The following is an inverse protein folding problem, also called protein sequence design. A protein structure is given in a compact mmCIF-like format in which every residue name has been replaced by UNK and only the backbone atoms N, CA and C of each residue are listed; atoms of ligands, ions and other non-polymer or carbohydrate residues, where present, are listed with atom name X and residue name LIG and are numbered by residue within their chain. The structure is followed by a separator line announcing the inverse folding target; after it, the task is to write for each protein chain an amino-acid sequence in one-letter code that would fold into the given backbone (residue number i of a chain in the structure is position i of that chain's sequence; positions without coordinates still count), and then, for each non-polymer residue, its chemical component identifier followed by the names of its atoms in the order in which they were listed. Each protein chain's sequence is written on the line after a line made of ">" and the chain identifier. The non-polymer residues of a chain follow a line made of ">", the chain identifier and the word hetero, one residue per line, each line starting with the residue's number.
data_IF_275256638523
#
_entry.id   IF_275256638523
#
_cell.length_a   1.000
_cell.length_b   1.000
_cell.length_c   1.000
_cell.angle_alpha   90.00
_cell.angle_beta   90.00
_cell.angle_gamma   90.00
#
_symmetry.space_group_name_H-M   'P 1'
#
loop_
_entity.id
_entity.type
_entity.pdbx_description
1 polymer ?
#
# COMPACT_ATOMS: atom_id res chain seq x y z
N UNK A 1 -21.43 -31.59 0.59
CA UNK A 1 -20.48 -30.98 -0.83
C UNK A 1 -21.02 -29.60 -1.48
N UNK A 2 -21.18 -28.34 -0.19
CA UNK A 2 -21.60 -27.57 -0.74
C UNK A 2 -20.23 -26.72 -0.39
N UNK A 3 -19.77 -25.83 -1.63
CA UNK A 3 -19.07 -25.13 -1.93
C UNK A 3 -18.97 -24.29 -0.04
N UNK A 4 -17.86 -23.95 0.07
CA UNK A 4 -17.25 -23.07 1.11
C UNK A 4 -17.14 -21.37 0.21
N UNK A 5 -17.76 -20.62 0.32
CA UNK A 5 -17.51 -19.12 -0.77
C UNK A 5 -16.41 -18.44 -0.05
N UNK A 6 -15.96 -18.78 0.44
CA UNK A 6 -14.91 -17.77 1.07
C UNK A 6 -14.86 -16.28 0.36
N UNK A 7 -15.39 -15.27 1.34
CA UNK A 7 -15.47 -13.77 1.13
C UNK A 7 -13.96 -13.45 0.47
N UNK A 8 -13.05 -12.90 0.28
CA UNK A 8 -11.68 -12.41 -0.04
C UNK A 8 -11.93 -11.31 -0.35
N UNK A 9 -12.37 -9.87 0.49
CA UNK A 9 -12.29 -8.83 0.25
C UNK A 9 -10.77 -8.36 0.03
N UNK A 10 -10.48 -8.33 -1.36
CA UNK A 10 -9.28 -7.35 -1.52
C UNK A 10 -9.75 -5.66 -2.11
N UNK A 11 -9.65 -4.79 -1.42
CA UNK A 11 -9.79 -3.46 -2.02
C UNK A 11 -11.68 -2.99 -1.80
N UNK A 12 -11.86 -2.39 -1.00
CA UNK A 12 -12.93 -1.64 -0.99
C UNK A 12 -12.24 -0.41 -1.31
N UNK A 13 -13.75 0.61 -1.87
CA UNK A 13 -13.06 2.33 -2.43
C UNK A 13 -12.89 3.09 -1.17
N UNK A 14 -12.34 4.11 -1.36
CA UNK A 14 -11.15 4.20 0.12
C UNK A 14 -12.33 5.04 0.78
N UNK A 15 -13.64 5.28 0.09
CA UNK A 15 -15.00 6.02 1.17
C UNK A 15 -15.77 5.02 1.69
N UNK A 16 -15.70 3.94 1.40
CA UNK A 16 -16.14 2.51 1.90
C UNK A 16 -15.21 1.67 2.79
N UNK A 17 -13.91 2.39 3.13
CA UNK A 17 -13.02 1.59 3.89
C UNK A 17 -13.20 2.03 4.85
N UNK A 18 -13.76 1.02 6.29
CA UNK A 18 -13.74 1.63 7.75
C UNK A 18 -12.64 2.54 8.21
N UNK A 19 -12.35 2.98 9.46
CA UNK A 19 -10.92 3.32 9.61
C UNK A 19 -10.58 1.70 10.01
N UNK A 20 -8.64 2.23 10.11
CA UNK A 20 -7.86 1.70 10.86
C UNK A 20 -8.24 1.12 12.29
N UNK A 21 -8.20 -0.15 12.69
CA UNK A 21 -8.90 -0.93 13.60
C UNK A 21 -10.56 -0.87 13.98
N UNK A 22 -11.07 -0.30 12.86
CA UNK A 22 -12.76 -0.91 12.96
C UNK A 22 -12.98 -2.15 13.02
N UNK A 23 -13.75 -2.45 13.61
CA UNK A 23 -15.12 -3.61 13.47
C UNK A 23 -15.44 -3.75 12.05
N UNK A 24 -14.96 -4.96 11.12
CA UNK A 24 -16.17 -5.25 10.26
C UNK A 24 -16.83 -6.72 10.06
N UNK A 25 -18.12 -6.33 10.29
CA UNK A 25 -18.93 -7.50 9.98
C UNK A 25 -19.28 -7.46 8.24
N UNK A 26 -19.35 -8.72 7.80
CA UNK A 26 -19.52 -8.85 6.39
C UNK A 26 -21.54 -8.85 6.82
N UNK A 27 -21.83 -8.33 5.09
CA UNK A 27 -23.33 -8.08 5.56
C UNK A 27 -24.28 -9.14 4.85
N UNK A 28 -24.73 -9.53 5.57
CA UNK A 28 -26.05 -10.90 5.55
C UNK A 28 -25.82 -11.98 5.85
N UNK A 29 -26.91 -12.79 6.40
CA UNK A 29 -26.41 -14.02 6.79
C UNK A 29 -25.75 -14.34 8.15
N UNK A 30 -26.00 -15.97 8.16
CA UNK A 30 -24.53 -16.33 8.93
C UNK A 30 -23.42 -16.07 7.85
N UNK A 31 -22.20 -15.71 8.07
CA UNK A 31 -21.26 -15.20 6.74
C UNK A 31 -20.54 -16.41 6.53
N UNK A 32 -20.74 -18.01 7.60
CA UNK A 32 -19.80 -18.45 7.63
C UNK A 32 -18.07 -17.99 8.36
N UNK A 33 -17.25 -18.40 7.91
CA UNK A 33 -15.95 -18.09 8.35
C UNK A 33 -15.41 -16.89 7.67
N UNK A 34 -14.62 -15.88 8.37
CA UNK A 34 -14.60 -14.95 7.55
C UNK A 34 -12.98 -14.44 7.96
N UNK A 35 -12.43 -13.48 6.96
CA UNK A 35 -10.74 -12.53 7.39
C UNK A 35 -10.81 -11.67 6.53
N UNK A 36 -10.89 -9.94 7.28
CA UNK A 36 -10.58 -8.85 6.35
C UNK A 36 -8.97 -9.13 6.10
N UNK A 37 -8.32 -8.45 5.19
CA UNK A 37 -6.56 -8.18 4.88
C UNK A 37 -7.04 -6.97 4.40
N UNK A 38 -6.32 -6.04 5.30
CA UNK A 38 -6.89 -4.77 5.00
C UNK A 38 -5.47 -3.76 5.21
N UNK A 39 -4.49 -4.14 3.62
CA UNK A 39 -3.09 -3.66 3.10
C UNK A 39 -3.16 -1.73 3.32
N UNK A 40 -1.70 -1.94 4.05
CA UNK A 40 -1.67 -0.30 3.75
C UNK A 40 -1.47 0.84 2.52
N UNK A 41 -0.50 1.59 2.29
CA UNK A 41 -0.36 2.09 1.01
C UNK A 41 1.24 1.09 0.62
N UNK A 42 0.72 0.80 -0.81
CA UNK A 42 1.14 -0.20 -1.66
C UNK A 42 2.52 0.32 -2.17
N UNK A 43 3.92 -0.46 -1.58
CA UNK A 43 5.32 0.31 -2.32
C UNK A 43 5.41 -0.33 -3.65
N UNK A 44 4.20 -0.48 -4.26
CA UNK A 44 3.87 -0.93 -5.95
C UNK A 44 3.95 0.22 -6.41
N UNK A 45 3.08 0.99 -6.06
CA UNK A 45 2.55 2.69 -6.54
C UNK A 45 3.81 3.63 -6.83
N UNK A 46 4.93 3.33 -5.92
CA UNK A 46 6.06 3.88 -6.18
C UNK A 46 7.03 3.83 -8.11
N UNK A 47 6.59 2.59 -8.21
CA UNK A 47 7.01 1.89 -9.82
C UNK A 47 6.42 2.30 -10.63
N UNK A 48 5.28 3.14 -10.39
CA UNK A 48 4.27 2.98 -11.12
C UNK A 48 3.24 4.41 -11.30
N UNK A 49 2.85 4.74 -12.86
CA UNK A 49 2.05 6.10 -12.62
C UNK A 49 2.74 7.33 -12.61
N UNK A 50 2.55 8.14 -11.90
CA UNK A 50 2.49 9.65 -11.69
C UNK A 50 3.80 9.34 -10.81
N UNK A 51 4.25 8.42 -10.20
CA UNK A 51 5.21 8.68 -9.27
C UNK A 51 6.71 8.64 -9.94
N UNK A 52 6.45 7.22 -10.99
CA UNK A 52 7.73 6.82 -11.99
C UNK A 52 7.80 7.97 -12.80
N UNK A 53 6.57 8.48 -13.24
CA UNK A 53 7.04 9.66 -14.43
C UNK A 53 7.38 11.06 -13.47
N UNK A 54 7.24 11.49 -12.21
CA UNK A 54 8.01 12.42 -11.80
C UNK A 54 9.82 11.55 -11.59
N UNK A 55 9.71 10.77 -11.27
CA UNK A 55 11.29 9.80 -10.89
C UNK A 55 11.81 10.20 -12.45
N UNK A 56 11.50 10.19 -13.79
CA UNK A 56 12.26 10.14 -15.06
C UNK A 56 12.49 11.49 -14.59
N UNK A 57 11.81 12.52 -14.05
CA UNK A 57 12.24 13.76 -14.36
C UNK A 57 12.73 13.90 -13.23
N UNK A 58 13.59 13.18 -11.90
CA UNK A 58 13.84 13.69 -10.74
C UNK A 58 12.92 14.51 -9.79
N UNK A 59 11.89 13.59 -9.43
CA UNK A 59 11.00 14.78 -8.84
C UNK A 59 10.22 13.90 -7.81
N UNK A 60 9.74 13.78 -6.89
CA UNK A 60 8.60 13.12 -6.22
C UNK A 60 7.32 13.70 -5.39
N UNK A 61 6.86 14.06 -6.16
CA UNK A 61 5.83 15.18 -6.30
C UNK A 61 4.11 14.16 -5.46
N UNK A 62 4.33 14.31 -4.04
CA UNK A 62 3.58 13.38 -3.56
C UNK A 62 2.58 14.48 -2.59
N UNK A 63 1.52 14.11 -2.49
CA UNK A 63 0.50 15.11 -1.34
C UNK A 63 0.23 14.85 -0.42
N UNK A 64 1.54 14.66 0.76
CA UNK A 64 1.92 14.27 1.93
C UNK A 64 2.70 15.42 2.79
N UNK A 65 2.78 15.64 3.49
CA UNK A 65 4.18 16.24 4.64
C UNK A 65 4.79 15.43 4.32
N UNK A 66 6.61 16.36 4.69
CA UNK A 66 7.36 15.37 4.33
C UNK A 66 7.81 14.67 5.42
N UNK A 67 7.35 14.93 6.29
CA UNK A 67 7.83 14.28 7.83
C UNK A 67 5.89 13.46 8.60
N UNK A 68 5.54 13.74 7.72
CA UNK A 68 4.51 12.34 8.18
C UNK A 68 4.60 11.55 7.89
N UNK A 69 4.99 9.83 8.45
CA UNK A 69 4.84 8.89 8.69
C UNK A 69 3.77 7.66 7.62
N UNK A 70 4.14 7.16 6.96
CA UNK A 70 3.22 6.23 6.01
C UNK A 70 3.44 4.60 6.48
N UNK A 71 2.46 4.17 6.73
CA UNK A 71 2.55 2.82 6.75
C UNK A 71 2.94 2.11 4.99
N UNK A 72 3.25 1.56 5.05
CA UNK A 72 3.81 0.60 3.31
C UNK A 72 3.52 -0.77 3.68
N UNK A 73 3.29 -1.17 2.34
CA UNK A 73 3.14 -2.87 1.60
C UNK A 73 3.72 -3.38 0.76
N UNK A 74 4.48 -4.05 0.22
CA UNK A 74 4.85 -4.27 -0.81
C UNK A 74 3.88 -5.31 -1.23
N UNK A 75 2.98 -5.66 -2.49
CA UNK A 75 2.03 -6.63 -2.94
C UNK A 75 2.28 -7.73 -2.78
N UNK A 76 3.54 -8.18 -3.03
CA UNK A 76 3.99 -9.46 -2.50
C UNK A 76 4.11 -10.09 -1.37
N UNK A 77 4.31 -9.07 -0.30
CA UNK A 77 4.07 -9.22 1.44
C UNK A 77 2.27 -9.41 1.54
N UNK A 78 1.25 -8.86 1.11
CA UNK A 78 0.02 -9.37 0.74
C UNK A 78 -0.39 -10.73 0.02
N UNK A 79 0.24 -10.85 -0.98
CA UNK A 79 0.28 -12.75 -1.28
C UNK A 79 0.22 -13.20 -0.28
N UNK A 80 1.66 -13.31 0.34
CA UNK A 80 2.46 -14.15 1.47
C UNK A 80 1.58 -14.52 2.18
N UNK A 81 1.35 -13.22 2.85
CA UNK A 81 -0.18 -12.94 4.15
C UNK A 81 -1.44 -13.93 3.92
N UNK A 82 -2.16 -13.11 2.96
CA UNK A 82 -3.13 -14.00 2.37
C UNK A 82 -2.94 -15.55 2.10
N UNK A 83 -1.72 -15.99 1.22
CA UNK A 83 -1.65 -17.72 1.48
C UNK A 83 -1.43 -18.28 2.84
N UNK A 84 -1.15 -17.61 3.74
CA UNK A 84 -0.75 -17.87 5.60
C UNK A 84 -2.32 -17.86 6.16
N UNK A 85 -3.01 -17.05 5.86
CA UNK A 85 -4.39 -16.82 6.43
C UNK A 85 -5.28 -18.15 5.58
N UNK A 86 -5.06 -18.68 4.68
CA UNK A 86 -5.76 -19.46 3.63
C UNK A 86 -5.40 -21.11 4.58
N UNK A 87 -4.15 -20.90 5.03
CA UNK A 87 -3.51 -22.16 5.98
C UNK A 87 -4.21 -22.62 7.07
N UNK A 88 -3.93 -21.32 7.67
CA UNK A 88 -4.65 -21.38 9.26
C UNK A 88 -5.56 -20.57 9.45
N UNK A 89 -6.77 -20.93 8.31
CA UNK A 89 -7.99 -19.89 8.62
C UNK A 89 -8.77 -20.03 9.87
N UNK A 90 -8.70 -21.22 10.65
CA UNK A 90 -9.60 -20.75 11.78
C UNK A 90 -8.45 -20.14 13.10
N UNK A 91 -7.22 -19.66 12.81
CA UNK A 91 -6.76 -18.77 13.73
C UNK A 91 -7.07 -17.50 13.34
N UNK A 92 -7.44 -16.85 11.95
CA UNK A 92 -8.04 -15.97 11.37
C UNK A 92 -9.59 -15.65 11.26
N UNK A 93 -10.36 -16.45 11.76
CA UNK A 93 -11.53 -16.52 11.75
C UNK A 93 -12.22 -15.27 12.22
N UNK A 94 -13.06 -14.99 11.84
CA UNK A 94 -13.88 -13.31 12.43
C UNK A 94 -12.82 -12.48 12.60
N UNK A 95 -11.77 -12.35 12.12
CA UNK A 95 -10.30 -11.33 12.36
C UNK A 95 -10.74 -10.30 11.07
N UNK A 96 -10.35 -8.67 11.30
CA UNK A 96 -9.60 -8.11 10.82
C UNK A 96 -8.46 -7.93 10.75
N UNK A 97 -7.44 -7.43 9.92
CA UNK A 97 -6.07 -7.81 9.92
C UNK A 97 -5.96 -6.06 9.18
N UNK A 98 -5.60 -5.37 9.73
CA UNK A 98 -4.68 -3.87 9.07
C UNK A 98 -3.39 -4.41 8.61
N UNK A 99 -2.64 -4.57 7.87
CA UNK A 99 -1.55 -5.08 6.87
C UNK A 99 -0.60 -3.65 6.73
N UNK A 100 0.81 -3.84 7.20
CA UNK A 100 1.90 -3.32 6.74
C UNK A 100 3.28 -3.69 7.25
N UNK A 101 4.15 -3.68 6.41
CA UNK A 101 5.65 -4.23 6.66
C UNK A 101 6.54 -3.41 6.77
N UNK A 102 6.33 -1.96 6.26
CA UNK A 102 7.10 -1.10 6.84
C UNK A 102 6.46 0.40 7.15
N UNK A 103 7.12 1.55 7.47
CA UNK A 103 7.13 3.14 7.76
C UNK A 103 7.69 3.70 7.68
N UNK A 104 7.36 4.79 6.48
CA UNK A 104 8.50 5.94 6.25
C UNK A 104 7.52 7.60 6.26
N UNK A 105 8.70 8.54 6.04
CA UNK A 105 7.90 9.35 6.03
C UNK A 105 8.08 9.81 4.09
N UNK A 106 7.36 10.66 3.41
CA UNK A 106 8.42 11.01 2.06
C UNK A 106 9.11 11.78 1.99
N UNK A 107 9.76 12.36 2.69
CA UNK A 107 11.20 12.67 2.38
C UNK A 107 12.48 11.43 2.59
N UNK A 108 11.83 10.66 3.51
CA UNK A 108 12.88 8.98 3.74
C UNK A 108 12.41 7.79 2.62
N UNK A 109 11.46 8.24 2.43
CA UNK A 109 10.73 7.50 0.57
C UNK A 109 11.65 8.31 -0.29
N UNK A 110 11.82 9.45 -0.57
CA UNK A 110 12.85 10.17 -1.75
C UNK A 110 13.92 9.56 -1.60
N UNK A 111 14.38 9.52 -0.47
CA UNK A 111 15.68 9.56 -0.16
C UNK A 111 16.18 8.01 -0.72
N UNK A 112 15.42 6.92 -0.17
CA UNK A 112 15.19 5.58 -0.79
C UNK A 112 15.36 5.53 -2.15
N UNK A 113 14.52 6.82 -2.70
CA UNK A 113 14.26 6.03 -4.33
C UNK A 113 15.40 6.91 -5.23
N UNK A 114 16.03 7.79 -4.73
CA UNK A 114 17.33 8.26 -5.32
C UNK A 114 18.27 7.42 -4.75
N UNK A 115 18.17 6.90 -3.98
CA UNK A 115 19.55 5.70 -4.07
C UNK A 115 19.10 4.77 -4.63
N UNK A 116 18.23 4.27 -4.49
CA UNK A 116 17.78 3.06 -5.67
C UNK A 116 17.91 2.94 -7.03
N UNK A 117 17.68 4.69 -7.35
CA UNK A 117 17.24 4.93 -9.09
C UNK A 117 18.76 5.61 -9.20
N UNK A 118 19.82 5.79 -8.60
CA UNK A 118 20.94 6.77 -8.75
C UNK A 118 20.43 8.06 -9.13
N UNK A 119 19.67 8.40 -8.92
CA UNK A 119 18.82 10.08 -9.49
C UNK A 119 18.78 10.71 -8.44
N UNK A 120 18.87 12.30 -8.25
CA UNK A 120 18.81 13.13 -7.00
C UNK A 120 17.08 13.03 -7.56
N UNK A 121 16.55 12.78 -5.98
CA UNK A 121 14.95 12.70 -6.26
C UNK A 121 14.62 13.43 -5.06
N UNK A 122 13.85 14.70 -4.88
CA UNK A 122 13.64 15.24 -3.93
C UNK A 122 11.89 15.32 -3.61
N UNK A 123 11.29 14.71 -2.25
CA UNK A 123 9.95 15.02 -1.62
C UNK A 123 9.39 16.72 -2.11
N UNK A 124 8.40 17.08 -2.96
CA UNK A 124 7.76 18.24 -3.13
C UNK A 124 6.19 17.96 -2.49
N UNK A 125 5.51 18.76 -1.99
CA UNK A 125 4.48 18.28 -1.47
C UNK A 125 3.63 19.25 -2.50
N UNK A 126 2.37 18.30 -2.94
CA UNK A 126 1.43 18.66 -3.19
C UNK A 126 0.03 19.14 -2.62
N UNK A 127 -0.42 20.47 -2.84
CA UNK A 127 -1.69 20.75 -2.12
C UNK A 127 -2.79 19.93 -2.64
N UNK A 128 -3.59 19.19 -1.38
CA UNK A 128 -4.34 18.59 -1.45
C UNK A 128 -5.60 19.08 -1.93
N UNK A 129 -5.74 21.06 -2.02
CA UNK A 129 -6.78 21.30 -3.15
C UNK A 129 -6.34 21.13 -4.61
N UNK A 130 -4.90 21.32 -4.92
CA UNK A 130 -4.61 20.81 -6.42
C UNK A 130 -5.12 19.14 -6.68
N UNK A 131 -4.99 18.43 -6.12
CA UNK A 131 -5.39 17.24 -5.77
C UNK A 131 -6.82 17.03 -5.94
N UNK A 132 -7.80 17.50 -5.58
CA UNK A 132 -8.90 17.51 -5.64
C UNK A 132 -9.48 18.14 -6.43
N UNK A 133 -8.67 19.10 -7.41
CA UNK A 133 -9.22 19.39 -8.70
C UNK A 133 -9.29 17.95 -9.75
N UNK A 134 -8.43 17.41 -9.38
CA UNK A 134 -8.18 15.64 -10.70
C UNK A 134 -8.83 14.70 -10.12
N UNK A 135 -9.17 14.53 -8.70
CA UNK A 135 -10.04 13.44 -7.99
C UNK A 135 -10.02 14.05 -6.58
N UNK A 136 -11.88 14.07 -6.08
CA UNK A 136 -11.94 14.29 -5.07
C UNK A 136 -11.59 12.73 -3.91
N UNK A 137 -11.89 11.91 -4.18
CA UNK A 137 -11.12 10.29 -3.38
C UNK A 137 -9.87 10.11 -3.48
N UNK A 138 -9.13 10.79 -4.39
CA UNK A 138 -7.62 10.69 -4.09
C UNK A 138 -7.37 11.39 -2.77
N UNK A 139 -7.84 12.97 -2.84
CA UNK A 139 -7.80 13.99 -1.94
C UNK A 139 -8.21 13.35 -0.68
N UNK A 140 -9.50 12.76 -0.50
CA UNK A 140 -10.10 11.96 0.76
C UNK A 140 -9.10 11.06 1.46
N UNK A 141 -8.30 10.32 0.05
CA UNK A 141 -7.08 9.58 1.07
C UNK A 141 -6.60 9.98 1.60
N UNK A 142 -6.00 10.68 0.74
CA UNK A 142 -4.25 11.20 1.28
C UNK A 142 -4.94 12.88 2.18
N UNK A 143 -5.78 13.16 2.62
CA UNK A 143 -6.34 13.97 3.70
C UNK A 143 -6.56 13.19 5.04
N UNK A 144 -6.91 11.48 4.78
CA UNK A 144 -6.70 11.10 6.06
C UNK A 144 -5.42 10.13 6.50
N UNK A 145 -4.55 9.93 5.15
CA UNK A 145 -3.18 9.65 5.63
C UNK A 145 -2.44 10.58 6.44
N UNK A 146 -2.59 12.38 5.28
CA UNK A 146 -2.25 13.39 6.73
C UNK A 146 -2.52 13.39 7.67
N UNK A 147 -3.90 13.19 8.03
CA UNK A 147 -4.53 13.06 9.45
C UNK A 147 -4.10 12.40 10.24
N UNK A 148 -5.35 11.40 10.07
CA UNK A 148 -5.54 10.20 11.31
C UNK A 148 -4.22 9.45 11.38
N UNK A 149 -3.68 8.94 9.62
CA UNK A 149 -2.60 7.88 9.61
C UNK A 149 -3.47 6.49 9.47
N UNK A 150 -1.87 5.44 8.98
CA UNK A 150 -2.84 4.02 9.48
C UNK A 150 -2.10 3.76 10.57
N UNK A 151 -2.46 3.65 11.70
CA UNK A 151 -1.92 2.99 12.73
C UNK A 151 -1.73 1.61 12.56
N UNK A 152 -0.99 0.61 12.28
CA UNK A 152 -0.50 -0.75 11.63
C UNK A 152 0.50 -0.99 12.99
N UNK A 153 0.59 -2.10 13.60
CA UNK A 153 1.67 -2.59 14.34
C UNK A 153 2.85 -3.37 13.42
N UNK A 154 3.32 -2.20 12.96
CA UNK A 154 4.08 -3.47 12.07
C UNK A 154 6.09 -4.36 12.63
N UNK A 155 6.27 -3.72 14.08
CA UNK A 155 6.63 -4.44 14.58
C UNK A 155 6.41 -5.93 15.06
N UNK A 156 4.70 -5.58 15.72
CA UNK A 156 4.30 -6.85 15.85
C UNK A 156 3.61 -7.92 14.71
N UNK A 157 3.26 -7.28 13.57
CA UNK A 157 3.18 -8.24 12.50
C UNK A 157 4.86 -9.37 12.29
N UNK A 158 5.42 -8.24 12.29
CA UNK A 158 6.96 -9.07 11.73
C UNK A 158 7.31 -10.28 12.94
N UNK A 159 6.89 -9.69 14.31
CA UNK A 159 7.10 -10.48 14.81
C UNK A 159 6.23 -11.99 15.12
N UNK A 160 4.84 -11.99 14.47
CA UNK A 160 3.93 -12.81 15.08
C UNK A 160 4.17 -13.88 13.99
N UNK A 161 4.43 -12.99 12.62
CA UNK A 161 4.10 -14.23 11.20
C UNK A 161 5.32 -13.78 10.50
N UNK A 162 6.82 -14.27 11.22
CA UNK A 162 8.32 -14.08 10.37
C UNK A 162 8.22 -14.88 8.94
N UNK A 163 7.12 -16.18 8.78
CA UNK A 163 7.47 -16.14 7.67
C UNK A 163 6.70 -16.09 6.20
N UNK A 164 6.29 -14.96 6.53
CA UNK A 164 5.74 -14.33 5.24
C UNK A 164 7.00 -13.56 4.54
N UNK A 165 8.22 -13.00 5.34
CA UNK A 165 9.62 -12.97 4.71
C UNK A 165 8.93 -11.22 4.62
N UNK A 166 8.53 -10.29 5.19
CA UNK A 166 8.49 -8.53 5.10
C UNK A 166 9.19 -8.11 4.50
N UNK A 167 9.07 -6.99 3.27
CA UNK A 167 9.75 -6.51 2.93
C UNK A 167 10.14 -4.57 4.03
N UNK A 168 11.08 -4.70 3.51
CA UNK A 168 12.01 -3.08 3.81
C UNK A 168 11.29 -2.07 2.74
N UNK A 169 10.92 -1.38 2.81
CA UNK A 169 10.78 -0.16 1.23
C UNK A 169 12.40 -0.32 0.38
N UNK A 170 13.11 -0.20 1.70
CA UNK A 170 14.84 -0.06 1.16
C UNK A 170 15.04 -1.20 0.85
N UNK A 171 14.66 -2.55 0.61
CA UNK A 171 14.75 -3.59 0.06
C UNK A 171 13.85 -4.05 -0.94
N UNK A 172 12.59 -3.76 -0.74
CA UNK A 172 11.87 -3.74 -2.44
C UNK A 172 12.49 -2.78 -3.29
N UNK A 173 12.71 -1.55 -3.07
CA UNK A 173 13.33 -0.41 -4.28
C UNK A 173 14.90 -1.08 -4.63
N UNK A 174 15.36 -1.66 -4.12
CA UNK A 174 16.56 -2.07 -4.78
C UNK A 174 16.47 -3.42 -5.81
N UNK A 175 15.29 -4.22 -5.13
CA UNK A 175 14.95 -5.41 -6.12
C UNK A 175 14.62 -5.01 -7.59
N UNK A 176 13.87 -3.69 -7.67
CA UNK A 176 13.24 -3.05 -8.89
C UNK A 176 14.10 -2.81 -9.66
N UNK A 177 13.95 -3.39 -11.17
CA UNK A 177 14.78 -3.32 -12.56
C UNK A 177 14.26 -1.64 -12.73
N UNK A 178 14.94 -0.71 -11.88
CA UNK A 178 14.93 0.59 -12.16
C UNK A 178 15.44 1.25 -13.68
N UNK A 179 16.37 0.51 -14.67
CA UNK A 179 16.99 1.06 -15.82
C UNK A 179 15.75 0.45 -16.94
N UNK A 180 14.95 -0.52 -16.15
CA UNK A 180 13.49 -1.17 -16.93
C UNK A 180 12.53 0.20 -17.04
N UNK A 181 12.06 0.15 -15.81
CA UNK A 181 11.26 1.05 -15.55
C UNK A 181 11.06 2.45 -15.91
N UNK A 182 12.41 3.18 -15.78
CA UNK A 182 12.59 4.57 -16.50
C UNK A 182 12.87 4.65 -17.82
N UNK A 183 13.23 3.63 -18.14
CA UNK A 183 14.12 3.73 -19.91
C UNK A 183 12.24 3.09 -20.36
N UNK A 184 11.39 2.82 -20.28
CA UNK A 184 10.19 1.91 -20.64
C UNK A 184 9.19 3.84 -21.45
N UNK A 185 9.40 3.83 -22.25
CA UNK A 185 8.86 5.14 -22.67
C UNK A 185 7.16 5.04 -22.73
N UNK A 186 6.81 6.08 -22.18
CA UNK A 186 4.80 6.01 -21.79
C UNK A 186 4.40 6.22 -23.28
N UNK A 187 4.62 6.38 -24.29
CA UNK A 187 4.07 6.34 -25.35
C UNK A 187 4.04 5.01 -26.63
N UNK A 188 4.53 4.04 -25.72
CA UNK A 188 4.17 3.07 -26.55
C UNK A 188 3.47 1.49 -26.28
N UNK A 189 2.22 1.94 -25.45
CA UNK A 189 1.26 1.16 -24.82
C UNK A 189 0.53 0.98 -26.10
N UNK A 190 -0.15 -0.51 -27.00
CA UNK A 190 -0.52 -0.98 -27.88
C UNK A 190 -2.09 -0.78 -27.09
N UNK A 191 -2.94 0.14 -27.51
CA UNK A 191 -4.63 0.20 -27.18
C UNK A 191 -4.87 -1.13 -27.77
N UNK A 192 -5.18 -2.18 -26.44
CA UNK A 192 -6.45 -2.97 -26.32
C UNK A 192 -7.41 -3.12 -26.07
#
# INVERSE_FOLDING_TARGET
>A
MAGDDVEFVVGVPFEQHPPAGAEVVPHGGDPGPWTVIAPAAFMDNYATGWTLDGLREGTFAWPMPADRPLALIAAQDIGAFAALVLDRREEFNGRRIDLASDELTPAQIAQTLASATGRPTSHHEVPLAYVRKHSADLAAMFAYFAGSGLDVDVAGLRRDYPEVGWHRFGDWAADQNWPVLLGADPAHRPSH
#
